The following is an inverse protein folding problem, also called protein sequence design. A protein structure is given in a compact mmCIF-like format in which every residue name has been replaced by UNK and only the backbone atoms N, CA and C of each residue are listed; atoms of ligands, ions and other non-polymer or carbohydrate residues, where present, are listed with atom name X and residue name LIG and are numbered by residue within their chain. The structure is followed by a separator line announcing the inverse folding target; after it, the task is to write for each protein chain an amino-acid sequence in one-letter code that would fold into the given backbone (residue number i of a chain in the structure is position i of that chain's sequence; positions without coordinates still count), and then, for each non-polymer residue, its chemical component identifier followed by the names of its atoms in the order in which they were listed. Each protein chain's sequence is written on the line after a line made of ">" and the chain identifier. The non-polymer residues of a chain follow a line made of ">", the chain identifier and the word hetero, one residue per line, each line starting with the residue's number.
data_IF_147917715002
#
_entry.id   IF_147917715002
#
_cell.length_a   1.000
_cell.length_b   1.000
_cell.length_c   1.000
_cell.angle_alpha   90.00
_cell.angle_beta   90.00
_cell.angle_gamma   90.00
#
_symmetry.space_group_name_H-M   'P 1'
#
loop_
_entity.id
_entity.type
_entity.pdbx_description
1 polymer ?
#
# COMPACT_ATOMS: atom_id res chain seq x y z
N UNK A 1 11.87 -12.85 24.97
CA UNK A 1 12.39 -12.36 23.68
C UNK A 1 13.08 -10.44 24.12
N UNK A 2 14.30 -10.60 23.39
CA UNK A 2 14.98 -9.21 23.81
C UNK A 2 13.97 -8.00 23.16
N UNK A 3 13.68 -6.53 23.92
CA UNK A 3 12.70 -6.12 23.58
C UNK A 3 14.22 -5.07 22.84
N UNK A 4 14.86 -4.62 23.12
CA UNK A 4 15.80 -4.19 22.15
C UNK A 4 15.79 -4.58 21.02
N UNK A 5 16.70 -6.03 20.70
CA UNK A 5 16.42 -6.16 19.22
C UNK A 5 15.24 -6.28 18.15
N UNK A 6 14.47 -6.07 18.96
CA UNK A 6 12.58 -5.79 18.09
C UNK A 6 12.82 -4.54 18.18
N UNK A 7 12.54 -3.60 19.27
CA UNK A 7 12.80 -2.46 18.40
C UNK A 7 13.84 -1.67 17.59
N UNK A 8 14.83 -2.65 17.77
CA UNK A 8 16.26 -1.65 16.19
C UNK A 8 15.55 -2.52 15.41
N UNK A 9 15.09 -3.35 15.54
CA UNK A 9 14.33 -4.62 14.25
C UNK A 9 13.43 -3.40 13.71
N UNK A 10 12.51 -3.24 14.30
CA UNK A 10 11.70 -2.89 13.77
C UNK A 10 11.52 -0.92 13.67
N UNK A 11 12.70 -0.42 14.23
CA UNK A 11 13.42 0.81 13.43
C UNK A 11 13.92 0.39 12.03
N UNK A 12 14.55 -0.24 12.02
CA UNK A 12 15.14 -0.76 10.19
C UNK A 12 13.99 -0.40 9.16
N UNK A 13 13.07 -1.32 9.62
CA UNK A 13 11.49 -1.91 8.82
C UNK A 13 10.85 -0.80 8.49
N UNK A 14 10.39 0.06 9.79
CA UNK A 14 9.89 1.64 9.37
C UNK A 14 10.72 2.39 8.58
N UNK A 15 11.81 2.47 8.56
CA UNK A 15 12.58 3.08 7.40
C UNK A 15 12.23 2.91 6.46
N UNK A 16 12.10 1.57 5.66
CA UNK A 16 12.03 0.87 4.49
C UNK A 16 10.52 1.34 3.93
N UNK A 17 9.91 1.20 4.95
CA UNK A 17 7.69 1.38 4.79
C UNK A 17 7.72 2.81 4.37
N UNK A 18 8.36 3.91 4.83
CA UNK A 18 8.08 5.11 5.00
C UNK A 18 9.10 5.30 3.80
N UNK A 19 10.13 4.85 3.30
CA UNK A 19 10.63 5.04 2.09
C UNK A 19 9.52 4.50 0.83
N UNK A 20 8.88 3.42 0.73
CA UNK A 20 7.87 2.79 -0.04
C UNK A 20 6.55 3.80 0.05
N UNK A 21 6.35 3.81 1.07
CA UNK A 21 4.84 5.02 0.93
C UNK A 21 5.11 6.51 0.32
N UNK A 22 6.41 7.06 0.33
CA UNK A 22 6.58 8.53 -0.54
C UNK A 22 6.76 8.04 -2.24
N UNK A 23 7.34 6.38 -2.62
CA UNK A 23 7.03 6.12 -3.55
C UNK A 23 6.20 5.99 -3.86
N UNK A 24 4.77 5.71 -3.40
CA UNK A 24 3.32 5.98 -3.88
C UNK A 24 2.78 6.71 -3.93
N UNK A 25 3.17 8.14 -3.11
CA UNK A 25 2.64 9.12 -3.49
C UNK A 25 2.96 10.04 -4.73
N UNK A 26 4.54 9.90 -5.20
CA UNK A 26 4.87 9.98 -6.55
C UNK A 26 4.39 8.73 -7.58
N UNK A 27 3.84 7.51 -7.36
CA UNK A 27 3.05 7.11 -8.52
C UNK A 27 1.77 7.99 -8.70
N UNK A 28 1.09 8.49 -7.83
CA UNK A 28 -0.46 9.32 -7.50
C UNK A 28 0.21 10.64 -8.55
N UNK A 29 1.24 11.13 -8.50
CA UNK A 29 1.71 12.21 -9.16
C UNK A 29 1.57 11.93 -10.47
N UNK A 30 2.36 10.88 -10.73
CA UNK A 30 2.48 10.50 -11.64
C UNK A 30 1.45 10.25 -12.95
N UNK A 31 0.43 9.60 -12.27
CA UNK A 31 -1.08 9.26 -12.92
C UNK A 31 -1.67 10.35 -12.94
N UNK A 32 -1.41 11.60 -12.50
CA UNK A 32 -2.23 12.71 -12.60
C UNK A 32 -1.50 13.03 -13.74
N UNK A 33 -0.13 13.72 -13.76
CA UNK A 33 0.02 14.00 -15.17
C UNK A 33 0.08 12.91 -16.62
N UNK A 34 -0.18 11.79 -16.23
CA UNK A 34 -0.85 11.05 -17.37
C UNK A 34 -1.82 11.28 -17.75
N UNK A 35 -2.72 11.51 -16.66
CA UNK A 35 -4.35 11.50 -17.00
C UNK A 35 -4.32 12.98 -17.72
N UNK A 36 -3.63 14.27 -17.40
CA UNK A 36 -3.31 15.54 -17.83
C UNK A 36 -2.86 15.50 -19.60
N UNK A 37 -2.16 14.27 -20.12
CA UNK A 37 -1.72 14.37 -21.00
C UNK A 37 -2.62 13.66 -21.79
N UNK A 38 -3.41 12.87 -21.45
CA UNK A 38 -4.48 12.34 -22.63
C UNK A 38 -5.75 13.41 -22.61
N UNK A 39 -6.25 13.86 -21.90
CA UNK A 39 -7.40 14.66 -21.48
C UNK A 39 -7.21 15.97 -21.69
N UNK A 40 -5.79 16.62 -22.05
CA UNK A 40 -5.22 17.85 -22.12
C UNK A 40 -5.77 18.93 -21.14
N UNK A 41 -6.44 18.50 -19.88
CA UNK A 41 -7.33 18.97 -18.88
C UNK A 41 -6.95 18.78 -17.58
N UNK A 42 -6.35 19.63 -17.22
CA UNK A 42 -5.83 19.05 -15.31
C UNK A 42 -7.14 19.61 -14.53
N UNK A 43 -7.43 17.86 -14.39
CA UNK A 43 -8.43 17.63 -13.19
C UNK A 43 -7.88 17.12 -12.15
N UNK A 44 -6.63 17.95 -11.24
CA UNK A 44 -5.98 17.42 -9.95
C UNK A 44 -7.32 16.73 -9.02
N UNK A 45 -8.09 17.93 -8.86
CA UNK A 45 -9.21 17.46 -7.80
C UNK A 45 -9.96 16.12 -7.99
N UNK A 46 -10.52 16.09 -8.93
CA UNK A 46 -11.41 15.04 -9.43
C UNK A 46 -10.53 13.20 -9.56
N UNK A 47 -9.67 13.33 -9.96
CA UNK A 47 -8.50 12.08 -10.19
C UNK A 47 -8.16 11.87 -8.35
N UNK A 48 -8.20 12.82 -7.93
CA UNK A 48 -7.08 12.80 -6.03
C UNK A 48 -8.46 12.24 -5.32
N UNK A 49 -9.73 12.74 -5.91
CA UNK A 49 -10.82 12.38 -5.34
C UNK A 49 -11.07 10.61 -5.67
N UNK A 50 -10.94 10.20 -6.85
CA UNK A 50 -11.38 8.80 -7.14
C UNK A 50 -10.40 7.93 -6.31
N UNK A 51 -8.81 8.51 -6.42
CA UNK A 51 -7.95 7.74 -5.66
C UNK A 51 -7.97 7.65 -4.41
N UNK A 52 -8.46 8.52 -3.54
CA UNK A 52 -8.93 8.95 -2.25
C UNK A 52 -9.79 7.85 -1.64
N UNK A 53 -11.08 8.15 -2.31
CA UNK A 53 -12.25 7.22 -2.40
C UNK A 53 -11.71 5.72 -2.35
N UNK A 54 -10.88 5.17 -3.71
CA UNK A 54 -10.72 3.54 -4.32
C UNK A 54 -10.04 3.45 -2.85
N UNK A 55 -8.86 4.25 -2.02
CA UNK A 55 -8.00 4.03 -0.98
C UNK A 55 -8.98 3.47 0.39
N UNK A 56 -10.16 4.13 0.48
CA UNK A 56 -10.89 4.18 1.77
C UNK A 56 -11.43 2.90 1.20
N UNK A 57 -12.33 2.80 0.02
CA UNK A 57 -12.73 1.35 0.44
C UNK A 57 -12.08 -0.12 0.54
N UNK A 58 -10.30 -0.10 -0.12
CA UNK A 58 -9.58 -0.81 -0.11
C UNK A 58 -9.26 -1.00 1.25
N UNK A 59 -8.94 0.09 1.97
CA UNK A 59 -8.67 0.18 3.95
C UNK A 59 -10.03 -0.76 4.59
N UNK A 60 -11.35 -0.30 4.04
CA UNK A 60 -12.69 -0.92 4.83
C UNK A 60 -12.37 -2.85 4.56
N UNK A 61 -12.07 -2.69 3.09
CA UNK A 61 -12.32 -4.14 2.64
C UNK A 61 -11.00 -4.79 3.86
N UNK A 62 -9.74 -4.17 3.83
CA UNK A 62 -8.73 -4.76 4.72
C UNK A 62 -9.11 -5.03 6.21
N UNK A 63 -9.56 -3.96 6.91
CA UNK A 63 -10.54 -4.09 7.91
C UNK A 63 -11.42 -5.19 8.26
N UNK A 64 -12.38 -5.18 7.29
CA UNK A 64 -13.23 -6.88 7.20
C UNK A 64 -12.26 -8.18 7.22
N UNK A 65 -11.46 -7.78 6.59
CA UNK A 65 -10.54 -9.25 6.58
C UNK A 65 -9.81 -9.89 7.51
N UNK A 66 -9.29 -8.25 7.63
CA UNK A 66 -8.36 -8.58 9.29
C UNK A 66 -9.15 -9.14 10.58
N UNK A 67 -10.28 -8.18 10.64
CA UNK A 67 -11.55 -8.94 12.03
C UNK A 67 -11.78 -10.24 11.27
N UNK A 68 -12.06 -10.45 10.04
CA UNK A 68 -12.85 -12.07 10.21
C UNK A 68 -11.51 -12.74 10.10
N UNK A 69 -10.02 -12.66 9.70
CA UNK A 69 -9.00 -13.30 9.99
C UNK A 69 -8.53 -13.68 11.72
N UNK A 70 -8.65 -12.68 12.12
CA UNK A 70 -8.90 -12.49 13.70
C UNK A 70 -9.49 -13.79 14.61
N UNK A 71 -11.41 -13.12 13.88
CA UNK A 71 -11.90 -14.87 14.16
C UNK A 71 -11.54 -15.85 13.91
N UNK A 72 -11.08 -16.17 13.03
CA UNK A 72 -10.43 -17.73 12.41
C UNK A 72 -9.34 -17.96 13.18
N UNK A 73 -8.53 -17.27 14.03
CA UNK A 73 -7.53 -17.50 14.73
C UNK A 73 -7.72 -17.78 16.07
N UNK A 74 -8.90 -17.70 16.20
CA UNK A 74 -9.30 -17.99 17.86
C UNK A 74 -9.14 -16.70 18.75
N UNK A 75 -9.48 -15.71 18.38
CA UNK A 75 -9.38 -14.55 19.76
C UNK A 75 -10.75 -14.60 20.26
N UNK A 76 -10.59 -14.52 21.63
CA UNK A 76 -11.75 -14.51 22.49
C UNK A 76 -11.44 -13.02 23.13
N UNK A 77 -12.41 -12.28 23.04
CA UNK A 77 -12.32 -10.87 22.83
C UNK A 77 -12.66 -10.61 24.54
N UNK A 78 -12.89 -10.86 25.24
CA UNK A 78 -13.57 -11.31 26.82
C UNK A 78 -12.70 -12.41 27.65
N UNK A 79 -11.99 -13.45 27.38
CA UNK A 79 -10.57 -13.91 28.31
C UNK A 79 -10.22 -12.50 28.93
N UNK A 80 -9.55 -12.90 30.51
CA UNK A 80 -8.54 -12.35 30.94
C UNK A 80 -7.09 -12.39 30.60
N UNK A 81 -6.57 -13.60 30.02
CA UNK A 81 -5.49 -13.71 29.42
C UNK A 81 -5.56 -14.91 27.85
N UNK A 82 -4.89 -14.28 26.99
CA UNK A 82 -5.06 -15.24 25.86
C UNK A 82 -3.77 -16.94 25.77
N UNK A 83 -4.45 -17.70 25.08
CA UNK A 83 -3.65 -18.78 25.40
C UNK A 83 -1.83 -18.48 24.63
N UNK A 84 -0.81 -18.95 25.30
CA UNK A 84 0.46 -18.52 24.34
C UNK A 84 0.59 -19.15 22.14
N UNK A 85 -0.81 -20.17 22.16
CA UNK A 85 -0.92 -21.10 21.09
C UNK A 85 -2.05 -19.38 20.11
N UNK A 86 -3.14 -18.69 20.96
CA UNK A 86 -3.65 -17.84 20.18
C UNK A 86 -2.49 -16.47 19.72
N UNK A 87 -2.01 -16.26 20.93
CA UNK A 87 -0.75 -15.16 20.87
C UNK A 87 0.16 -15.26 19.70
N UNK A 88 0.01 -16.49 19.47
CA UNK A 88 1.27 -17.08 17.97
C UNK A 88 0.97 -17.32 16.84
N UNK A 89 -0.53 -17.15 16.73
CA UNK A 89 -1.49 -17.41 15.49
C UNK A 89 -1.76 -15.76 15.31
N UNK A 90 -1.80 -14.96 16.13
CA UNK A 90 -2.15 -13.46 15.50
C UNK A 90 -1.13 -12.97 15.20
N UNK A 91 0.10 -13.84 15.73
CA UNK A 91 1.81 -12.86 15.24
C UNK A 91 1.79 -13.61 13.75
N UNK A 92 1.19 -14.31 13.38
CA UNK A 92 1.53 -15.25 12.35
C UNK A 92 0.56 -14.57 11.17
N UNK A 93 -0.69 -14.52 11.20
CA UNK A 93 -1.67 -13.95 10.70
C UNK A 93 -1.66 -12.14 10.33
N UNK A 94 -1.05 -11.82 11.66
CA UNK A 94 -0.46 -10.17 11.30
C UNK A 94 0.89 -9.80 10.38
N UNK A 95 1.75 -10.99 10.16
CA UNK A 95 2.84 -11.23 9.13
C UNK A 95 2.34 -11.50 7.97
N UNK A 96 1.66 -12.57 7.50
CA UNK A 96 0.97 -13.91 6.34
C UNK A 96 0.78 -12.71 6.24
N UNK A 97 -0.98 -12.29 6.22
CA UNK A 97 -1.88 -11.05 5.31
C UNK A 97 -0.92 -9.73 4.71
N UNK A 98 -0.05 -8.92 5.21
CA UNK A 98 0.22 -8.31 4.99
C UNK A 98 1.51 -8.69 3.59
N UNK A 99 2.31 -9.76 4.31
CA UNK A 99 3.06 -9.88 3.32
C UNK A 99 2.82 -11.02 1.87
N UNK A 100 1.74 -11.47 2.40
CA UNK A 100 0.90 -12.10 0.70
C UNK A 100 0.53 -10.88 -0.02
N UNK A 101 0.08 -10.16 0.81
CA UNK A 101 -0.68 -8.60 -0.21
C UNK A 101 0.46 -8.01 -0.66
N UNK A 102 1.60 -7.89 -0.14
CA UNK A 102 2.57 -7.11 -0.65
C UNK A 102 3.49 -7.99 -2.25
N UNK A 103 2.91 -9.13 -1.76
CA UNK A 103 3.56 -10.20 -3.26
C UNK A 103 2.50 -9.79 -4.03
N UNK A 104 1.38 -10.21 -3.68
CA UNK A 104 0.24 -9.44 -4.96
C UNK A 104 0.60 -8.12 -5.83
N UNK A 105 0.51 -6.83 -5.06
CA UNK A 105 0.93 -5.57 -5.21
C UNK A 105 2.40 -5.82 -6.05
N UNK A 106 3.26 -6.34 -5.97
CA UNK A 106 4.61 -6.56 -6.95
C UNK A 106 4.21 -7.66 -7.94
N UNK A 107 3.65 -8.66 -8.09
CA UNK A 107 3.16 -8.92 -9.14
C UNK A 107 2.01 -8.12 -9.78
N UNK A 108 1.00 -7.65 -9.76
CA UNK A 108 0.75 -6.27 -10.18
C UNK A 108 1.01 -5.46 -10.98
N UNK A 109 2.62 -5.10 -10.08
CA UNK A 109 3.35 -4.53 -10.68
C UNK A 109 4.59 -4.24 -11.56
N UNK A 110 4.55 -5.57 -11.43
CA UNK A 110 5.21 -6.36 -12.52
C UNK A 110 4.81 -6.81 -13.52
N UNK A 111 3.82 -7.29 -13.96
CA UNK A 111 3.16 -7.60 -15.12
C UNK A 111 2.31 -7.08 -15.73
N UNK A 112 1.16 -6.47 -14.79
CA UNK A 112 0.05 -5.67 -15.11
C UNK A 112 0.33 -3.91 -15.22
N UNK A 113 1.54 -3.34 -14.84
CA UNK A 113 2.01 -1.85 -14.72
C UNK A 113 2.59 -1.28 -15.79
N UNK A 114 1.99 -1.04 -17.23
CA UNK A 114 2.35 -0.71 -18.28
C UNK A 114 2.96 0.62 -18.34
N UNK A 115 3.18 1.56 -17.08
CA UNK A 115 3.99 2.43 -16.69
C UNK A 115 5.45 2.52 -16.53
N UNK A 116 6.34 1.75 -17.78
CA UNK A 116 7.95 1.64 -17.90
C UNK A 116 8.24 3.25 -18.00
N UNK A 117 9.52 3.12 -17.04
CA UNK A 117 10.26 4.96 -16.90
C UNK A 117 10.36 5.59 -18.27
N UNK A 118 10.44 4.45 -19.44
CA UNK A 118 10.52 5.10 -21.54
C UNK A 118 9.28 6.06 -21.01
N UNK A 119 8.11 5.21 -21.07
CA UNK A 119 6.36 6.04 -20.94
C UNK A 119 6.65 7.12 -20.07
N UNK A 120 6.88 7.12 -19.31
CA UNK A 120 7.00 8.41 -17.87
C UNK A 120 7.60 9.29 -18.50
N UNK A 121 9.13 9.23 -18.95
CA UNK A 121 9.25 10.17 -19.54
C UNK A 121 9.15 10.93 -21.04
N UNK A 122 8.45 9.94 -22.07
CA UNK A 122 7.97 10.46 -23.20
C UNK A 122 6.74 11.50 -22.78
N UNK A 123 5.84 10.90 -21.07
CA UNK A 123 4.83 12.24 -21.32
C UNK A 123 5.21 13.37 -20.33
N UNK A 124 6.67 13.20 -19.73
CA UNK A 124 6.89 14.66 -19.02
C UNK A 124 7.85 15.32 -20.37
N UNK A 125 8.41 14.69 -21.63
CA UNK A 125 9.31 15.41 -22.58
C UNK A 125 8.04 16.41 -23.09
N UNK A 126 6.86 15.24 -23.75
CA UNK A 126 5.59 16.34 -24.39
C UNK A 126 4.99 17.43 -23.73
N UNK A 127 4.74 17.01 -22.25
CA UNK A 127 4.33 17.99 -21.56
C UNK A 127 4.98 19.09 -21.24
N UNK A 128 6.32 19.37 -21.35
CA UNK A 128 7.21 20.12 -21.15
C UNK A 128 7.68 20.69 -22.65
N UNK A 129 7.27 19.94 -23.68
CA UNK A 129 6.94 20.98 -25.26
C UNK A 129 5.51 21.78 -25.27
N UNK A 130 4.69 20.81 -25.05
CA UNK A 130 3.56 21.81 -24.38
C UNK A 130 3.35 22.79 -24.10
N UNK A 131 4.16 23.17 -22.71
CA UNK A 131 4.05 24.54 -22.11
C UNK A 131 5.17 25.50 -22.17
N UNK A 132 6.11 25.43 -23.41
CA UNK A 132 6.94 26.21 -23.79
C UNK A 132 6.72 26.27 -25.29
#
# INVERSE_FOLDING_TARGET
>A
QNPYLFVALSFIANIGYNFFNFMLWAFVTDVIDYQEYITEQREDGTVYAIYSFARKVGQAIAGIIGGAALGLAGYVTQAEEQTAEVASNIRNLATLIPAITYFIVFLIMAFLYPMTKEALKEVQDELERRRN
#
